data_IF_709534827158
#
_entry.id   IF_709534827158
#
_cell.length_a   1.000
_cell.length_b   1.000
_cell.length_c   1.000
_cell.angle_alpha   90.00
_cell.angle_beta   90.00
_cell.angle_gamma   90.00
#
_symmetry.space_group_name_H-M   'P 1'
#
loop_
_entity.id
_entity.type
_entity.pdbx_description
1 polymer ?
#
# COMPACT_ATOMS: atom_id res chain seq x y z
N UNK A 1 -6.40 62.92 -68.29
CA UNK A 1 -6.60 60.99 -67.79
C UNK A 1 -5.62 60.44 -68.09
N UNK A 2 -4.58 59.58 -67.62
CA UNK A 2 -3.59 58.74 -68.28
C UNK A 2 -4.25 57.56 -68.56
N UNK A 3 -4.34 57.08 -69.92
CA UNK A 3 -5.01 55.76 -70.70
C UNK A 3 -4.03 54.42 -70.32
N UNK A 4 -3.03 54.63 -70.05
CA UNK A 4 -1.91 53.38 -69.95
C UNK A 4 -1.57 52.75 -68.63
N UNK A 5 -2.57 53.52 -67.61
CA UNK A 5 -2.66 53.21 -66.37
C UNK A 5 -3.76 53.60 -65.60
N UNK A 6 -4.23 52.40 -65.53
CA UNK A 6 -6.08 52.66 -64.76
C UNK A 6 -5.81 52.50 -63.29
N UNK A 7 -5.16 53.45 -62.46
CA UNK A 7 -4.78 53.55 -61.10
C UNK A 7 -6.12 53.23 -60.50
N UNK A 8 -7.04 53.52 -60.78
CA UNK A 8 -8.78 52.99 -59.68
C UNK A 8 -8.94 51.84 -59.64
N UNK A 9 -8.72 50.85 -61.18
CA UNK A 9 -8.82 49.81 -60.91
C UNK A 9 -7.59 48.82 -60.50
N UNK A 10 -6.87 49.26 -60.15
CA UNK A 10 -5.67 49.01 -59.58
C UNK A 10 -5.61 49.03 -57.77
N UNK A 11 -6.00 49.83 -57.43
CA UNK A 11 -6.61 50.16 -56.26
C UNK A 11 -7.45 48.96 -55.98
N UNK A 12 -8.67 49.06 -56.81
CA UNK A 12 -9.57 48.24 -56.81
C UNK A 12 -9.54 46.61 -56.52
N UNK A 13 -8.56 46.24 -57.00
CA UNK A 13 -7.98 44.74 -57.07
C UNK A 13 -6.75 44.97 -55.80
N UNK A 14 -6.50 45.66 -55.62
CA UNK A 14 -5.51 45.31 -54.13
C UNK A 14 -6.59 45.21 -53.20
N UNK A 15 -7.50 46.42 -53.02
CA UNK A 15 -8.75 46.19 -51.91
C UNK A 15 -9.30 44.66 -52.06
N UNK A 16 -9.61 44.29 -53.30
CA UNK A 16 -10.44 42.82 -53.41
C UNK A 16 -9.63 41.72 -53.03
N UNK A 17 -8.33 41.56 -53.07
CA UNK A 17 -7.34 40.94 -52.60
C UNK A 17 -6.64 40.74 -51.35
N UNK A 18 -7.68 42.15 -50.55
CA UNK A 18 -7.61 41.97 -49.47
C UNK A 18 -8.26 41.70 -48.74
N UNK A 19 -9.26 41.85 -49.16
CA UNK A 19 -10.73 41.51 -48.36
C UNK A 19 -11.10 39.87 -48.56
N UNK A 20 -10.65 39.15 -49.80
CA UNK A 20 -10.64 37.61 -50.00
C UNK A 20 -9.72 36.86 -48.98
N UNK A 21 -8.48 37.55 -48.84
CA UNK A 21 -7.20 37.71 -47.64
C UNK A 21 -7.92 37.25 -46.34
N UNK A 22 -8.51 38.25 -46.28
CA UNK A 22 -9.57 38.19 -45.00
C UNK A 22 -10.88 37.22 -44.88
N UNK A 23 -11.30 37.56 -45.63
CA UNK A 23 -12.28 36.22 -46.14
C UNK A 23 -11.75 35.06 -45.27
N UNK A 24 -10.67 34.48 -46.30
CA UNK A 24 -10.03 33.18 -46.05
C UNK A 24 -9.76 33.17 -44.59
N UNK A 25 -9.08 34.35 -43.92
CA UNK A 25 -8.72 33.66 -43.13
C UNK A 25 -9.89 33.91 -41.54
N UNK A 26 -11.10 34.57 -41.77
CA UNK A 26 -12.32 34.63 -40.84
C UNK A 26 -13.14 32.95 -40.88
N UNK A 27 -12.93 32.69 -42.16
CA UNK A 27 -13.62 31.08 -42.64
C UNK A 27 -12.66 30.09 -42.13
N UNK A 28 -11.35 30.14 -42.21
CA UNK A 28 -10.90 29.23 -40.88
C UNK A 28 -10.67 29.35 -39.74
N UNK A 29 -11.10 30.59 -39.24
CA UNK A 29 -11.83 30.76 -37.84
C UNK A 29 -13.17 29.70 -37.16
N UNK A 30 -13.96 30.44 -38.59
CA UNK A 30 -15.25 30.14 -38.70
C UNK A 30 -15.46 28.31 -38.86
N UNK A 31 -14.53 27.79 -39.57
CA UNK A 31 -14.58 26.29 -39.52
C UNK A 31 -14.02 25.41 -38.96
N UNK A 32 -12.53 26.13 -37.75
CA UNK A 32 -12.14 25.58 -36.52
C UNK A 32 -12.29 25.67 -35.14
N UNK A 33 -13.42 26.81 -35.29
CA UNK A 33 -13.61 27.08 -34.05
C UNK A 33 -12.93 27.99 -33.24
N UNK A 34 -11.39 28.44 -33.71
CA UNK A 34 -10.61 28.39 -32.94
C UNK A 34 -9.88 30.25 -33.34
N UNK A 35 -10.03 30.90 -32.55
CA UNK A 35 -9.13 32.18 -33.09
C UNK A 35 -7.92 32.51 -33.48
N UNK A 36 -7.24 31.94 -32.77
CA UNK A 36 -5.74 31.46 -32.88
C UNK A 36 -5.44 30.00 -33.54
N UNK A 37 -5.42 30.11 -34.96
CA UNK A 37 -5.18 28.79 -36.27
C UNK A 37 -3.87 29.05 -36.49
N UNK A 38 -2.83 29.76 -36.62
CA UNK A 38 -1.90 29.61 -37.06
C UNK A 38 -0.54 31.06 -35.89
N UNK A 39 0.35 30.61 -35.96
CA UNK A 39 1.18 30.95 -35.24
C UNK A 39 1.55 32.50 -35.46
N UNK A 40 1.34 32.81 -36.92
CA UNK A 40 1.54 34.26 -37.04
C UNK A 40 -0.08 35.02 -36.60
N UNK A 41 -1.21 34.38 -36.22
CA UNK A 41 -2.11 34.94 -35.67
C UNK A 41 -1.67 35.85 -34.29
N UNK A 42 -1.52 34.81 -33.36
CA UNK A 42 -0.80 35.31 -32.21
C UNK A 42 0.37 33.73 -31.42
N UNK A 43 1.53 34.31 -31.71
CA UNK A 43 2.29 33.47 -31.06
C UNK A 43 2.49 33.26 -29.42
N UNK A 44 2.35 34.10 -28.98
CA UNK A 44 2.02 34.44 -27.36
C UNK A 44 0.66 33.33 -26.68
N UNK A 45 -0.15 33.74 -27.49
CA UNK A 45 -1.45 32.76 -26.93
C UNK A 45 -1.15 31.35 -27.70
N UNK A 46 -0.80 31.09 -28.60
CA UNK A 46 -0.34 29.52 -29.12
C UNK A 46 0.24 29.42 -28.11
N UNK A 47 1.37 29.58 -27.78
CA UNK A 47 2.29 28.71 -26.94
C UNK A 47 1.77 28.61 -25.48
N UNK A 48 1.28 29.57 -25.05
CA UNK A 48 0.37 29.43 -23.55
C UNK A 48 -0.28 28.31 -24.15
N UNK A 49 -1.43 28.45 -24.95
CA UNK A 49 -2.16 27.72 -25.33
C UNK A 49 -1.40 26.00 -25.00
N UNK A 50 -0.99 25.38 -26.11
CA UNK A 50 0.03 24.50 -26.02
C UNK A 50 0.34 23.97 -24.79
N UNK A 51 0.57 24.87 -23.77
CA UNK A 51 1.30 24.76 -22.05
C UNK A 51 0.25 24.17 -21.43
N UNK A 52 -1.14 24.89 -21.74
CA UNK A 52 -2.06 24.58 -21.10
C UNK A 52 -3.17 23.24 -21.78
N UNK A 53 -2.85 22.89 -22.96
CA UNK A 53 -3.28 21.63 -22.95
C UNK A 53 -2.52 20.38 -23.16
N UNK A 54 -1.37 20.27 -22.66
CA UNK A 54 -0.30 19.55 -22.62
C UNK A 54 -0.84 19.48 -20.72
N UNK A 55 -0.94 20.41 -19.78
CA UNK A 55 -1.51 20.72 -18.28
C UNK A 55 -2.36 19.59 -18.56
N UNK A 56 -3.81 20.03 -18.88
CA UNK A 56 -5.11 19.57 -18.90
C UNK A 56 -4.95 17.81 -19.01
N UNK A 57 -4.09 17.60 -20.17
CA UNK A 57 -3.73 16.15 -20.49
C UNK A 57 -2.88 15.48 -19.43
N UNK A 58 -1.87 16.08 -18.87
CA UNK A 58 -1.34 15.61 -17.61
C UNK A 58 -2.52 15.70 -16.10
N UNK A 59 -3.59 16.25 -16.05
CA UNK A 59 -4.37 16.12 -15.14
C UNK A 59 -5.28 15.21 -15.25
N UNK A 60 -5.78 15.40 -16.44
CA UNK A 60 -6.68 14.14 -16.83
C UNK A 60 -6.03 12.96 -16.51
N UNK A 61 -4.93 12.34 -16.98
CA UNK A 61 -3.63 11.36 -16.73
C UNK A 61 -3.72 11.26 -15.30
N UNK A 62 -3.78 11.95 -14.40
CA UNK A 62 -3.17 12.13 -13.05
C UNK A 62 -4.59 11.97 -12.27
N UNK A 63 -5.61 12.36 -12.96
CA UNK A 63 -7.16 11.85 -12.14
C UNK A 63 -7.42 10.63 -12.52
N UNK A 64 -6.95 9.65 -13.78
CA UNK A 64 -7.41 8.36 -14.04
C UNK A 64 -6.26 7.59 -13.24
N UNK A 65 -5.08 7.80 -12.71
CA UNK A 65 -4.07 7.69 -12.12
C UNK A 65 -4.75 7.10 -10.80
N UNK A 66 -5.44 8.33 -9.59
CA UNK A 66 -5.92 8.71 -8.58
C UNK A 66 -7.12 7.70 -8.32
N UNK A 67 -7.72 6.95 -9.80
CA UNK A 67 -8.93 5.87 -9.76
C UNK A 67 -7.72 4.70 -9.60
N UNK A 68 -7.28 4.77 -10.32
CA UNK A 68 -6.24 3.68 -10.29
C UNK A 68 -6.11 2.97 -9.16
N UNK A 69 -5.46 4.01 -7.86
CA UNK A 69 -5.00 3.89 -6.71
C UNK A 69 -6.12 3.77 -5.96
N UNK A 70 -7.26 4.09 -6.01
CA UNK A 70 -8.49 3.88 -5.18
C UNK A 70 -8.99 2.34 -5.65
N UNK A 71 -8.78 1.78 -6.83
CA UNK A 71 -8.86 0.26 -7.24
C UNK A 71 -8.38 -0.11 -6.52
N UNK A 72 -6.92 -0.13 -6.35
CA UNK A 72 -5.69 -1.28 -5.60
C UNK A 72 -6.47 -0.59 -4.06
N UNK A 73 -6.55 0.44 -3.60
CA UNK A 73 -7.01 0.35 -2.06
C UNK A 73 -8.07 -0.56 -1.87
N UNK A 74 -9.30 0.09 -2.35
CA UNK A 74 -10.31 -1.08 -2.61
C UNK A 74 -9.78 -2.68 -2.54
N UNK A 75 -9.43 -3.09 -3.30
CA UNK A 75 -9.32 -4.25 -3.68
C UNK A 75 -8.01 -4.68 -2.38
N UNK A 76 -7.46 -4.26 -1.64
CA UNK A 76 -6.68 -4.52 -0.46
C UNK A 76 -7.67 -4.27 0.74
N UNK A 77 -8.24 -3.47 1.21
CA UNK A 77 -9.33 -3.14 2.10
C UNK A 77 -10.37 -4.77 2.13
N UNK A 78 -11.05 -4.76 0.75
CA UNK A 78 -11.78 -6.16 0.63
C UNK A 78 -10.71 -7.45 1.23
N UNK A 79 -9.66 -7.69 0.80
CA UNK A 79 -9.05 -8.34 1.50
C UNK A 79 -8.36 -8.69 2.78
N UNK A 80 -8.44 -7.50 3.74
CA UNK A 80 -8.12 -7.24 4.79
C UNK A 80 -9.47 -7.72 5.79
N UNK A 81 -10.35 -6.93 5.46
CA UNK A 81 -11.80 -7.17 5.19
C UNK A 81 -12.02 -8.98 5.59
N UNK A 82 -11.52 -9.31 4.90
CA UNK A 82 -11.82 -11.05 4.80
C UNK A 82 -10.53 -11.60 6.20
N UNK A 83 -9.43 -11.42 5.86
CA UNK A 83 -8.57 -11.33 7.21
C UNK A 83 -8.87 -10.95 8.48
N UNK A 84 -9.83 -9.77 8.77
CA UNK A 84 -10.34 -9.82 9.67
C UNK A 84 -11.52 -10.68 10.64
N UNK A 85 -12.28 -10.84 9.41
CA UNK A 85 -13.50 -11.85 9.79
C UNK A 85 -12.97 -13.17 9.98
N UNK A 86 -11.63 -14.13 9.24
CA UNK A 86 -11.27 -15.08 9.99
C UNK A 86 -10.90 -14.64 11.21
N UNK A 87 -9.96 -13.89 11.64
CA UNK A 87 -8.93 -13.11 13.20
C UNK A 87 -10.31 -13.37 14.04
N UNK A 88 -11.50 -12.91 14.02
CA UNK A 88 -12.57 -12.81 14.83
C UNK A 88 -13.13 -14.10 14.92
N UNK A 89 -13.28 -15.22 14.15
CA UNK A 89 -13.61 -16.40 14.08
C UNK A 89 -12.56 -17.67 14.55
N UNK A 90 -11.17 -16.99 14.62
CA UNK A 90 -10.34 -17.82 15.53
C UNK A 90 -10.11 -17.33 16.61
N UNK A 91 -10.66 -15.93 17.00
CA UNK A 91 -10.96 -15.59 18.14
C UNK A 91 -12.11 -15.96 19.26
N UNK A 92 -13.39 -16.56 18.26
CA UNK A 92 -14.42 -17.01 18.61
C UNK A 92 -13.78 -18.23 19.77
N UNK A 93 -13.25 -19.11 18.27
CA UNK A 93 -13.29 -20.67 18.84
C UNK A 93 -11.40 -20.72 20.16
N UNK A 94 -11.26 -20.00 20.45
CA UNK A 94 -10.36 -19.47 20.99
C UNK A 94 -11.06 -19.39 22.56
N UNK A 95 -12.02 -18.16 22.69
CA UNK A 95 -12.86 -18.24 23.65
C UNK A 95 -13.52 -19.46 24.32
N UNK A 96 -13.95 -20.15 23.03
CA UNK A 96 -14.69 -21.43 23.03
C UNK A 96 -14.07 -22.48 24.00
N UNK A 97 -12.82 -22.68 23.37
CA UNK A 97 -11.81 -23.49 24.16
C UNK A 97 -11.30 -23.19 25.22
N UNK A 98 -11.31 -22.00 25.97
CA UNK A 98 -10.94 -21.07 27.41
C UNK A 98 -11.88 -21.77 28.41
N UNK A 99 -13.15 -22.61 27.99
CA UNK A 99 -13.63 -23.26 28.92
C UNK A 99 -13.82 -24.39 29.29
N UNK A 100 -14.01 -24.59 30.63
CA UNK A 100 -13.66 -25.98 31.08
C UNK A 100 -14.37 -26.90 30.72
N UNK A 101 -15.63 -26.96 30.71
CA UNK A 101 -16.25 -27.66 29.64
C UNK A 101 -16.16 -28.70 28.82
N UNK A 102 -15.32 -28.05 27.56
CA UNK A 102 -14.53 -28.65 26.85
C UNK A 102 -13.57 -29.86 26.98
N UNK A 103 -13.47 -30.72 26.31
CA UNK A 103 -12.55 -32.21 26.38
C UNK A 103 -11.30 -31.79 25.46
N UNK A 104 -10.19 -32.69 26.08
CA UNK A 104 -9.23 -32.05 25.17
C UNK A 104 -9.33 -32.67 23.71
N UNK A 105 -10.34 -33.44 23.67
CA UNK A 105 -10.39 -33.84 21.97
C UNK A 105 -11.62 -32.78 21.12
N UNK A 106 -11.90 -32.22 22.41
CA UNK A 106 -12.90 -31.33 21.50
C UNK A 106 -12.20 -29.94 21.09
N UNK A 107 -10.94 -29.42 22.28
CA UNK A 107 -10.41 -28.71 21.76
C UNK A 107 -9.27 -28.83 20.87
N UNK A 108 -8.44 -30.09 20.68
CA UNK A 108 -8.17 -30.24 19.02
C UNK A 108 -8.75 -30.21 18.23
N UNK A 109 -10.06 -30.39 18.26
CA UNK A 109 -10.84 -30.17 16.78
C UNK A 109 -10.57 -28.80 16.46
N UNK A 110 -10.66 -27.83 17.74
CA UNK A 110 -10.85 -26.49 17.59
C UNK A 110 -9.28 -26.02 17.35
N UNK A 111 -8.35 -26.77 17.42
CA UNK A 111 -6.96 -26.42 16.86
C UNK A 111 -7.22 -26.47 15.49
N UNK A 112 -7.12 -27.96 15.14
CA UNK A 112 -7.27 -28.26 13.62
C UNK A 112 -8.53 -27.26 12.79
N UNK A 113 -9.43 -26.44 13.25
CA UNK A 113 -10.13 -25.41 12.36
C UNK A 113 -9.47 -24.31 12.69
N UNK A 114 -8.77 -24.14 13.68
CA UNK A 114 -7.54 -22.79 13.71
C UNK A 114 -6.59 -22.95 12.59
N UNK A 115 -6.22 -23.71 12.47
CA UNK A 115 -5.06 -23.85 12.04
C UNK A 115 -5.20 -23.61 10.67
N UNK A 116 -6.62 -24.69 9.98
CA UNK A 116 -7.03 -23.68 8.70
C UNK A 116 -7.27 -22.69 8.28
N UNK A 117 -7.73 -22.34 9.59
CA UNK A 117 -8.22 -21.02 9.46
C UNK A 117 -6.97 -19.69 9.05
N UNK A 118 -5.69 -20.19 9.54
CA UNK A 118 -4.30 -19.49 9.63
C UNK A 118 -3.66 -20.03 8.20
N UNK A 119 -4.19 -20.89 7.82
CA UNK A 119 -3.57 -21.27 6.08
C UNK A 119 -4.29 -20.37 5.28
N UNK A 120 -5.59 -19.94 6.02
CA UNK A 120 -6.38 -19.48 4.73
C UNK A 120 -6.10 -17.88 4.82
N UNK A 121 -5.46 -17.24 5.68
CA UNK A 121 -4.45 -15.97 6.63
C UNK A 121 -3.78 -15.61 5.43
N UNK A 122 -2.61 -17.08 5.28
CA UNK A 122 -1.42 -17.03 4.92
C UNK A 122 -1.72 -16.88 3.14
N UNK A 123 -2.63 -17.55 2.76
CA UNK A 123 -3.00 -17.85 1.30
C UNK A 123 -3.56 -16.80 1.07
N UNK A 124 -4.51 -15.65 1.46
CA UNK A 124 -5.12 -14.56 1.34
C UNK A 124 -3.90 -13.10 1.33
N UNK A 125 -3.13 -13.44 2.08
CA UNK A 125 -1.82 -12.43 2.10
C UNK A 125 -0.70 -12.95 0.51
N UNK A 126 -0.84 -14.21 0.08
CA UNK A 126 0.08 -14.58 -0.34
C UNK A 126 -0.32 -14.47 -2.34
N UNK A 127 -2.40 -14.33 -2.27
CA UNK A 127 -2.94 -14.38 -3.44
C UNK A 127 -3.33 -12.92 -3.84
N UNK A 128 -3.65 -12.54 -3.08
CA UNK A 128 -4.17 -10.74 -3.03
C UNK A 128 -2.87 -10.07 -3.93
N UNK A 129 -3.75 -9.49 -5.15
CA UNK A 129 -2.73 -9.12 -6.09
C UNK A 129 -3.15 -7.76 -6.95
N UNK A 130 -3.11 -7.22 -7.30
CA UNK A 130 -3.45 -5.81 -8.26
C UNK A 130 -2.24 -5.93 -9.61
N UNK A 131 -2.97 -6.06 -10.61
CA UNK A 131 -1.85 -5.98 -11.75
C UNK A 131 -0.85 -6.94 -12.12
N UNK A 132 -0.88 -7.92 -11.44
CA UNK A 132 0.35 -9.29 -11.24
C UNK A 132 1.27 -8.07 -9.86
N UNK A 133 1.27 -7.18 -8.97
CA UNK A 133 2.04 -6.98 -8.50
C UNK A 133 0.74 -7.50 -6.39
N UNK A 134 1.56 -7.92 -5.86
CA UNK A 134 1.29 -8.26 -4.21
C UNK A 134 1.03 -7.37 -4.13
N UNK A 135 0.49 -7.52 -3.26
CA UNK A 135 0.06 -6.08 -1.72
C UNK A 135 -0.02 -6.74 -0.38
N UNK A 136 -0.25 -7.41 0.12
CA UNK A 136 0.10 -7.99 1.31
C UNK A 136 1.40 -9.05 1.41
N UNK A 137 2.13 -9.26 0.92
CA UNK A 137 3.15 -10.32 0.95
C UNK A 137 4.49 -9.19 1.46
N UNK A 138 4.25 -8.35 1.70
CA UNK A 138 5.83 -7.35 1.72
C UNK A 138 6.30 -6.54 0.92
N UNK A 139 6.21 -7.04 -0.14
CA UNK A 139 6.65 -6.57 -1.57
C UNK A 139 6.17 -5.11 -1.64
N UNK A 140 5.28 -4.69 -1.34
CA UNK A 140 4.97 -3.03 -1.44
C UNK A 140 4.93 -2.71 -0.56
N UNK A 141 5.73 -3.34 1.04
CA UNK A 141 6.30 -2.26 2.13
C UNK A 141 7.04 -1.67 2.08
N UNK A 142 7.84 -0.71 2.67
CA UNK A 142 8.60 0.10 3.01
C UNK A 142 9.80 -1.03 3.58
N UNK A 143 10.97 -0.68 2.44
CA UNK A 143 11.98 -1.80 2.28
C UNK A 143 12.75 -1.38 3.82
N UNK A 144 12.99 -2.74 4.52
CA UNK A 144 14.74 -2.79 5.75
C UNK A 144 15.36 -3.78 5.76
N UNK A 145 16.50 -3.91 6.15
CA UNK A 145 17.25 -5.14 5.73
C UNK A 145 18.05 -5.26 7.00
N UNK A 146 18.37 -6.47 7.55
CA UNK A 146 18.72 -6.56 9.04
C UNK A 146 20.48 -7.14 8.11
N UNK A 147 21.74 -6.25 8.75
CA UNK A 147 22.91 -6.26 8.39
C UNK A 147 23.31 -7.59 9.04
N UNK A 148 23.94 -8.31 8.09
CA UNK A 148 24.46 -9.71 8.74
C UNK A 148 25.39 -9.65 10.38
N UNK A 149 25.04 -10.35 10.51
CA UNK A 149 26.08 -10.94 11.81
C UNK A 149 26.73 -11.33 11.75
N UNK A 150 28.09 -12.03 12.84
CA UNK A 150 29.17 -13.03 12.36
C UNK A 150 29.32 -13.94 11.76
N UNK A 151 27.85 -14.87 11.74
CA UNK A 151 28.00 -16.36 11.02
C UNK A 151 26.77 -16.29 10.67
N UNK A 152 26.93 -15.53 9.07
CA UNK A 152 25.85 -15.80 7.73
C UNK A 152 24.16 -16.05 8.36
N UNK A 153 24.04 -15.68 9.41
CA UNK A 153 22.83 -15.56 9.75
C UNK A 153 22.14 -14.33 10.59
N UNK A 154 21.47 -13.31 10.18
CA UNK A 154 20.65 -12.34 10.38
C UNK A 154 20.27 -12.96 11.95
N UNK A 155 20.92 -11.62 12.75
CA UNK A 155 20.75 -11.87 14.59
C UNK A 155 19.37 -11.36 14.34
N UNK A 156 18.73 -10.65 13.56
CA UNK A 156 17.34 -10.29 13.87
C UNK A 156 16.49 -10.48 12.10
N UNK A 157 15.24 -10.85 11.93
CA UNK A 157 14.26 -10.69 10.93
C UNK A 157 13.47 -9.71 11.03
N UNK A 158 13.51 -8.79 9.82
CA UNK A 158 12.76 -7.10 9.36
C UNK A 158 11.25 -8.15 9.43
N UNK A 159 10.13 -7.33 9.90
CA UNK A 159 8.63 -8.32 9.58
C UNK A 159 8.09 -7.06 9.24
N UNK A 160 7.75 -5.81 9.61
CA UNK A 160 7.61 -4.66 9.32
C UNK A 160 8.07 -3.22 10.05
N UNK A 161 7.84 -2.16 8.98
CA UNK A 161 8.07 -0.77 9.38
C UNK A 161 7.41 0.45 8.72
N UNK A 162 6.95 1.78 9.80
CA UNK A 162 5.59 2.22 9.32
C UNK A 162 6.24 3.32 8.45
N UNK A 163 5.54 3.92 7.78
CA UNK A 163 6.16 5.10 6.86
C UNK A 163 6.69 6.34 7.22
N UNK A 164 6.08 6.35 8.92
CA UNK A 164 6.99 7.41 9.72
C UNK A 164 8.53 7.30 10.51
N UNK A 165 8.78 6.33 10.21
CA UNK A 165 10.54 5.85 10.55
C UNK A 165 11.02 6.46 9.42
N UNK A 166 12.32 7.36 9.49
CA UNK A 166 12.81 8.17 8.71
C UNK A 166 13.62 6.88 7.86
N UNK A 167 14.58 7.15 7.02
CA UNK A 167 15.36 6.12 6.00
C UNK A 167 16.68 6.52 7.09
N UNK A 168 17.73 5.48 7.17
CA UNK A 168 18.67 5.68 8.04
C UNK A 168 18.86 3.91 8.61
N UNK A 169 20.18 4.17 9.37
CA UNK A 169 20.54 2.87 10.43
C UNK A 169 19.93 2.73 11.47
N UNK A 170 19.47 2.08 12.15
CA UNK A 170 18.68 1.75 13.68
C UNK A 170 20.01 0.78 14.27
N UNK A 171 19.74 0.79 15.29
CA UNK A 171 21.16 -0.43 16.56
C UNK A 171 20.00 -0.55 17.55
N UNK A 172 20.06 -1.71 18.08
CA UNK A 172 19.95 -2.17 19.02
C UNK A 172 20.63 -3.31 19.62
N UNK A 173 21.48 -3.78 20.63
CA UNK A 173 21.73 -5.16 21.51
C UNK A 173 20.78 -6.09 21.80
N UNK A 174 20.93 -7.45 21.65
CA UNK A 174 20.09 -8.29 21.96
C UNK A 174 20.90 -8.67 23.64
N UNK A 175 20.50 -8.90 24.51
CA UNK A 175 21.50 -8.34 26.05
C UNK A 175 20.87 -10.27 26.33
N UNK A 176 19.45 -10.50 25.97
CA UNK A 176 19.65 -11.91 26.92
C UNK A 176 18.23 -12.81 25.55
N UNK A 177 18.34 -13.66 24.93
CA UNK A 177 17.93 -14.17 24.02
C UNK A 177 16.42 -14.97 24.61
N UNK A 178 15.44 -14.94 23.90
CA UNK A 178 13.68 -15.82 24.19
C UNK A 178 14.72 -17.27 24.49
N UNK A 179 13.51 -17.78 25.49
CA UNK A 179 13.62 -19.26 25.83
C UNK A 179 12.55 -19.87 26.15
N UNK A 180 12.49 -21.18 25.46
CA UNK A 180 10.94 -21.77 25.50
C UNK A 180 11.46 -22.83 26.90
N UNK A 181 10.01 -22.85 27.13
CA UNK A 181 9.88 -23.60 28.39
C UNK A 181 10.30 -25.32 28.52
N UNK A 182 10.76 -25.73 29.28
CA UNK A 182 11.50 -27.25 29.09
C UNK A 182 11.25 -27.69 30.76
N UNK A 183 10.68 -28.84 30.49
CA UNK A 183 11.05 -29.31 32.04
C UNK A 183 11.01 -30.94 31.74
N UNK A 184 12.02 -31.29 32.43
CA UNK A 184 12.40 -32.30 32.66
C UNK A 184 12.16 -33.56 33.63
N UNK A 185 11.56 -34.64 33.78
CA UNK A 185 11.59 -35.69 34.87
C UNK A 185 11.28 -36.67 34.68
N UNK A 186 11.58 -37.38 35.63
CA UNK A 186 11.60 -39.22 35.70
C UNK A 186 10.54 -39.66 35.45
N UNK A 187 10.31 -40.67 34.60
CA UNK A 187 9.21 -42.25 34.12
C UNK A 187 9.04 -42.41 35.47
N UNK A 188 7.78 -42.84 36.13
CA UNK A 188 7.32 -43.73 37.55
C UNK A 188 8.59 -45.12 37.02
N UNK A 189 9.04 -45.48 38.18
CA UNK A 189 9.40 -46.95 38.17
C UNK A 189 8.67 -48.03 38.86
N UNK A 190 7.48 -47.91 39.19
CA UNK A 190 5.99 -48.39 39.90
C UNK A 190 4.99 -48.10 39.32
N UNK A 191 4.37 -49.04 38.82
CA UNK A 191 3.09 -48.51 38.05
C UNK A 191 1.91 -49.78 38.73
N UNK A 192 0.79 -49.65 39.09
CA UNK A 192 0.02 -48.47 38.55
C UNK A 192 0.75 -46.90 38.99
N UNK A 193 0.70 -45.22 37.80
CA UNK A 193 1.25 -44.12 38.43
C UNK A 193 0.48 -43.22 37.77
N UNK A 194 0.10 -42.58 38.27
CA UNK A 194 -0.67 -41.09 37.63
C UNK A 194 0.69 -40.35 37.44
N UNK A 195 0.33 -39.66 36.33
CA UNK A 195 1.14 -38.42 36.02
C UNK A 195 0.22 -37.00 35.03
N UNK A 196 0.40 -36.03 35.65
CA UNK A 196 -0.47 -34.79 35.29
C UNK A 196 1.02 -34.24 34.56
N UNK A 197 -0.12 -33.70 32.69
CA UNK A 197 1.01 -33.24 32.21
C UNK A 197 -0.03 -31.10 31.46
N UNK A 198 0.07 -30.39 32.28
CA UNK A 198 -0.48 -29.14 32.20
C UNK A 198 -2.36 -29.55 31.81
N UNK A 199 -2.79 -29.90 33.25
CA UNK A 199 -3.85 -30.29 34.10
C UNK A 199 -4.31 -31.30 33.31
N UNK A 200 -3.92 -31.93 32.53
CA UNK A 200 -4.41 -33.76 31.67
C UNK A 200 -3.52 -34.36 32.88
N UNK A 201 -4.35 -35.35 33.30
CA UNK A 201 -4.28 -36.52 33.82
C UNK A 201 -3.52 -37.80 33.47
N UNK A 202 -3.07 -38.72 33.44
CA UNK A 202 -2.43 -39.76 32.95
C UNK A 202 -2.54 -40.66 33.82
N UNK A 203 -3.22 -41.80 33.44
CA UNK A 203 -3.11 -42.98 34.14
C UNK A 203 -2.40 -43.99 33.55
N UNK A 204 -1.26 -43.90 34.00
CA UNK A 204 -0.06 -45.25 33.15
C UNK A 204 -0.43 -46.84 33.89
N UNK A 205 -0.05 -47.49 33.11
CA UNK A 205 -0.26 -49.11 33.73
C UNK A 205 1.39 -49.77 33.22
N UNK A 206 1.67 -49.42 32.17
CA UNK A 206 3.27 -50.07 32.15
C UNK A 206 4.24 -48.67 32.35
N UNK A 207 5.65 -48.74 31.61
CA UNK A 207 6.73 -47.80 31.25
C UNK A 207 6.37 -47.73 30.01
N UNK A 208 5.91 -48.58 28.60
CA UNK A 208 5.67 -48.30 27.33
C UNK A 208 4.04 -48.08 26.96
N UNK A 209 3.33 -47.68 28.36
CA UNK A 209 2.26 -47.50 28.46
C UNK A 209 2.24 -45.62 28.48
N UNK A 210 2.88 -45.71 29.41
CA UNK A 210 3.71 -44.32 29.86
C UNK A 210 4.32 -43.43 29.22
N UNK A 211 5.31 -44.02 27.90
CA UNK A 211 6.17 -43.57 26.77
C UNK A 211 4.51 -42.64 25.84
N UNK A 212 3.89 -44.38 25.22
CA UNK A 212 2.89 -43.69 24.10
C UNK A 212 1.60 -42.78 24.56
N UNK A 213 1.38 -42.53 25.91
CA UNK A 213 0.52 -41.81 26.47
C UNK A 213 1.41 -40.05 26.87
N UNK A 214 1.97 -40.30 27.21
CA UNK A 214 2.81 -39.11 27.11
C UNK A 214 3.30 -38.64 26.04
N UNK A 215 3.76 -39.15 24.94
CA UNK A 215 3.94 -38.97 23.72
C UNK A 215 2.47 -38.13 22.65
N UNK A 216 1.55 -39.25 22.88
CA UNK A 216 0.40 -38.70 22.28
C UNK A 216 0.03 -37.35 23.23
N UNK A 217 0.27 -37.08 24.49
CA UNK A 217 -0.55 -36.04 24.88
C UNK A 217 0.01 -34.58 24.88
N UNK A 218 1.59 -35.12 24.57
CA UNK A 218 2.32 -33.94 24.21
C UNK A 218 2.12 -33.75 22.73
N UNK A 219 1.89 -34.58 21.58
CA UNK A 219 1.32 -34.57 20.36
C UNK A 219 0.42 -33.74 20.44
N UNK A 220 -0.61 -34.22 20.90
CA UNK A 220 -2.46 -33.37 21.37
C UNK A 220 -2.38 -31.98 21.68
N UNK A 221 -0.66 -31.53 22.69
CA UNK A 221 -0.65 -30.38 23.14
C UNK A 221 0.23 -29.77 22.69
N UNK A 222 0.51 -29.98 20.91
CA UNK A 222 1.47 -29.11 20.47
C UNK A 222 2.71 -29.05 21.28
N UNK A 223 3.32 -30.07 22.26
CA UNK A 223 4.63 -30.00 22.84
C UNK A 223 5.57 -30.58 22.34
N UNK A 224 6.70 -30.50 22.04
CA UNK A 224 8.17 -31.39 22.23
C UNK A 224 8.41 -32.70 22.70
N UNK A 225 8.34 -33.43 22.59
CA UNK A 225 8.67 -34.60 23.72
C UNK A 225 9.91 -35.43 23.30
N UNK A 226 10.75 -35.32 23.99
CA UNK A 226 11.98 -36.72 24.09
C UNK A 226 12.35 -37.31 25.21
N UNK A 227 12.00 -38.85 24.85
CA UNK A 227 12.36 -39.78 26.30
C UNK A 227 13.50 -40.49 25.91
N UNK A 228 14.26 -40.34 26.96
CA UNK A 228 16.16 -40.53 27.06
C UNK A 228 16.13 -41.78 27.78
N UNK A 229 15.25 -42.81 27.95
CA UNK A 229 15.75 -43.80 28.74
C UNK A 229 14.27 -43.96 29.88
N UNK A 230 14.63 -43.40 31.05
CA UNK A 230 13.90 -43.20 32.28
C UNK A 230 13.92 -41.86 32.60
N UNK A 231 13.78 -40.70 32.01
CA UNK A 231 13.61 -39.63 31.76
C UNK A 231 12.72 -39.34 30.76
N UNK A 232 11.60 -37.98 30.89
CA UNK A 232 11.17 -37.24 29.57
C UNK A 232 11.62 -36.11 29.70
N UNK A 233 11.67 -35.05 28.74
CA UNK A 233 12.26 -33.89 28.87
C UNK A 233 10.66 -33.36 27.53
N UNK A 234 10.03 -32.07 28.15
CA UNK A 234 9.11 -31.88 27.40
C UNK A 234 9.24 -29.87 27.52
N UNK A 235 9.17 -29.61 26.00
CA UNK A 235 9.45 -28.33 25.49
C UNK A 235 8.52 -27.72 24.67
N UNK A 236 8.32 -26.51 24.71
CA UNK A 236 6.76 -25.96 24.18
C UNK A 236 7.74 -25.21 22.77
N UNK A 237 6.91 -25.20 22.00
CA UNK A 237 7.33 -25.27 20.31
C UNK A 237 7.81 -24.14 20.35
N UNK A 238 6.91 -22.89 20.87
CA UNK A 238 7.03 -21.36 21.11
C UNK A 238 8.12 -21.01 22.02
N UNK A 239 8.38 -19.63 21.66
CA UNK A 239 9.40 -18.65 22.84
C UNK A 239 8.28 -17.78 23.87
N UNK A 240 8.93 -17.59 25.07
CA UNK A 240 8.16 -16.27 25.71
C UNK A 240 7.55 -16.87 27.07
N UNK A 241 7.77 -15.65 27.47
CA UNK A 241 7.38 -16.00 28.79
C UNK A 241 5.93 -16.15 29.60
N UNK A 242 5.20 -16.28 28.77
CA UNK A 242 3.84 -16.85 27.88
C UNK A 242 3.38 -18.27 28.28
N UNK A 243 4.45 -19.09 27.51
CA UNK A 243 4.67 -20.34 27.74
C UNK A 243 4.76 -21.27 28.54
N UNK A 244 4.02 -22.14 28.94
CA UNK A 244 4.40 -22.56 30.38
C UNK A 244 4.01 -23.98 30.25
N UNK A 245 4.91 -24.73 31.17
CA UNK A 245 4.84 -26.22 31.53
C UNK A 245 4.96 -26.58 32.76
N UNK A 246 3.67 -27.33 33.03
CA UNK A 246 3.69 -27.73 34.33
C UNK A 246 3.33 -29.51 34.44
N UNK A 247 4.58 -30.40 35.10
CA UNK A 247 4.35 -31.28 34.90
C UNK A 247 4.62 -31.78 36.75
N UNK A 248 3.66 -32.87 36.72
CA UNK A 248 3.77 -33.74 38.14
C UNK A 248 4.00 -34.87 37.93
N UNK A 249 4.86 -35.48 38.68
CA UNK A 249 5.77 -36.71 39.07
C UNK A 249 4.76 -37.63 39.39
N UNK A 250 4.83 -38.92 38.74
CA UNK A 250 4.12 -39.99 40.14
C UNK A 250 4.11 -39.99 41.94
N UNK A 251 5.09 -39.01 42.01
CA UNK A 251 5.45 -38.81 43.43
C UNK A 251 5.10 -37.51 43.92
N UNK A 252 4.22 -36.72 43.40
CA UNK A 252 3.34 -35.97 43.37
C UNK A 252 4.18 -34.64 43.58
N UNK A 253 6.04 -34.49 43.45
CA UNK A 253 6.06 -33.47 42.56
C UNK A 253 6.59 -32.57 41.57
N UNK A 254 5.81 -31.44 41.62
CA UNK A 254 5.17 -30.47 40.49
C UNK A 254 6.33 -29.88 39.93
N UNK A 255 7.12 -29.85 38.64
CA UNK A 255 7.86 -28.81 38.40
C UNK A 255 7.00 -28.11 37.18
N UNK A 256 7.61 -26.90 37.32
CA UNK A 256 6.79 -25.86 36.18
C UNK A 256 8.12 -24.96 35.96
N UNK A 257 8.07 -24.33 34.49
CA UNK A 257 8.88 -23.95 34.30
C UNK A 257 7.95 -23.07 33.31
N UNK A 258 8.87 -22.13 33.58
CA UNK A 258 7.84 -20.63 31.57
C UNK A 258 9.04 -20.20 31.41
N UNK A 259 8.85 -20.01 30.17
CA UNK A 259 9.98 -19.23 28.71
C UNK A 259 9.80 -18.38 29.40
N UNK A 260 11.25 -17.39 28.65
CA UNK A 260 11.55 -16.05 28.99
C UNK A 260 11.39 -15.06 27.81
N UNK A 261 11.43 -14.11 27.87
CA UNK A 261 10.97 -13.38 26.70
C UNK A 261 12.70 -12.51 26.08
N UNK A 262 12.99 -12.55 24.99
CA UNK A 262 14.05 -12.06 24.94
C UNK A 262 14.32 -10.28 25.64
N UNK A 263 15.28 -9.91 26.01
CA UNK A 263 16.02 -8.65 26.35
C UNK A 263 16.69 -7.74 25.36
N UNK A 264 16.70 -6.91 25.16
CA UNK A 264 17.03 -5.80 24.29
C UNK A 264 17.61 -4.58 25.13
N UNK A 265 18.68 -3.63 24.36
CA UNK A 265 18.67 -2.42 24.84
C UNK A 265 19.16 -2.03 23.73
N UNK A 266 17.79 -0.54 22.97
CA UNK A 266 17.91 0.41 22.00
C UNK A 266 19.44 1.59 22.21
N UNK A 267 19.84 1.44 21.16
CA UNK A 267 21.02 2.27 20.83
C UNK A 267 20.44 3.45 20.45
N UNK A 268 20.63 4.29 21.44
CA UNK A 268 19.89 5.70 21.00
C UNK A 268 21.11 6.76 21.35
N UNK A 269 22.02 6.46 20.59
CA UNK A 269 23.54 7.25 20.37
C UNK A 269 23.63 8.36 19.14
N UNK A 270 23.31 9.57 18.23
CA UNK A 270 23.68 9.52 16.95
C UNK A 270 25.49 9.83 16.76
N UNK A 271 25.92 9.33 16.17
CA UNK A 271 24.78 9.48 14.34
C UNK A 271 24.62 7.81 14.67
N UNK A 272 25.38 6.95 15.37
CA UNK A 272 25.23 5.32 15.21
C UNK A 272 24.10 4.63 15.04
N UNK A 273 22.81 5.24 15.08
CA UNK A 273 21.88 5.23 15.50
C UNK A 273 20.59 6.32 15.30
N UNK A 274 19.67 6.33 14.74
CA UNK A 274 18.40 6.90 14.57
C UNK A 274 17.10 6.88 15.84
N UNK A 275 17.10 5.81 16.45
CA UNK A 275 16.41 5.65 17.77
C UNK A 275 16.16 7.28 18.43
N UNK A 276 15.44 7.55 18.41
CA UNK A 276 14.74 8.33 19.82
C UNK A 276 15.39 8.16 20.88
N UNK A 277 15.40 8.98 22.11
CA UNK A 277 15.27 8.42 23.61
C UNK A 277 13.83 8.39 24.09
N UNK A 278 13.15 8.79 22.80
CA UNK A 278 11.72 8.54 23.83
C UNK A 278 11.15 7.21 22.93
N UNK A 279 12.10 6.79 22.28
CA UNK A 279 11.48 5.11 21.69
C UNK A 279 11.20 3.99 22.95
N UNK A 280 10.19 3.44 23.23
CA UNK A 280 9.88 2.21 23.50
C UNK A 280 9.72 0.99 22.98
N UNK A 281 10.04 -0.34 23.51
CA UNK A 281 10.05 -1.59 22.90
C UNK A 281 9.04 -2.40 23.78
N UNK A 282 8.41 -3.40 23.34
CA UNK A 282 7.50 -4.49 23.93
C UNK A 282 7.99 -5.92 22.96
N UNK A 283 8.35 -6.79 23.83
CA UNK A 283 8.95 -7.58 23.70
C UNK A 283 7.99 -9.17 23.68
N UNK A 284 7.78 -10.02 22.99
CA UNK A 284 6.68 -11.29 23.01
C UNK A 284 7.33 -12.73 22.60
N UNK A 285 8.19 -12.70 23.37
CA UNK A 285 9.16 -14.22 23.32
C UNK A 285 9.89 -13.71 22.21
N UNK A 286 10.22 -13.91 21.49
CA UNK A 286 11.48 -13.78 20.01
C UNK A 286 11.14 -12.32 19.40
N UNK A 287 9.77 -11.73 19.14
CA UNK A 287 8.88 -10.77 18.28
C UNK A 287 9.18 -9.28 19.42
N UNK A 288 10.03 -8.28 18.60
CA UNK A 288 10.00 -7.33 19.26
C UNK A 288 9.43 -6.11 18.25
N UNK A 289 8.56 -4.93 18.91
CA UNK A 289 8.22 -4.30 18.60
C UNK A 289 8.45 -3.20 19.13
N UNK A 290 9.00 -2.06 18.51
CA UNK A 290 9.65 -0.55 18.89
C UNK A 290 8.76 0.17 18.57
N UNK A 291 8.44 1.37 19.30
CA UNK A 291 7.89 2.22 19.13
C UNK A 291 8.03 3.61 19.30
N UNK A 292 7.74 4.92 18.91
CA UNK A 292 8.25 6.02 19.43
C UNK A 292 6.88 7.21 18.88
N UNK A 293 7.09 8.18 19.08
CA UNK A 293 6.68 9.35 18.92
C UNK A 293 6.00 9.26 17.51
N UNK A 294 4.84 10.21 16.73
CA UNK A 294 4.37 10.50 15.17
C UNK A 294 4.16 8.97 14.39
N UNK A 295 3.65 8.21 15.12
CA UNK A 295 3.26 6.89 14.39
C UNK A 295 4.69 5.94 13.99
N UNK A 296 5.82 5.98 14.57
CA UNK A 296 6.99 5.31 14.32
C UNK A 296 6.86 3.83 15.05
N UNK A 297 6.39 2.98 14.39
CA UNK A 297 6.51 1.61 14.24
C UNK A 297 7.59 0.93 13.58
N UNK A 298 8.18 -0.16 14.34
CA UNK A 298 8.75 -1.30 13.35
C UNK A 298 9.01 -2.40 14.28
N UNK A 299 8.74 -3.56 13.54
CA UNK A 299 8.43 -4.90 13.95
C UNK A 299 9.28 -6.07 13.57
N UNK A 300 10.46 -6.60 14.60
CA UNK A 300 11.44 -7.16 13.79
C UNK A 300 11.38 -8.72 15.13
N UNK A 301 11.97 -9.71 14.15
CA UNK A 301 11.77 -10.84 15.01
C UNK A 301 13.30 -11.21 15.10
N UNK A 302 13.68 -11.75 16.23
CA UNK A 302 14.84 -12.13 16.78
C UNK A 302 15.45 -13.56 16.69
N UNK A 303 16.54 -14.07 16.06
CA UNK A 303 17.49 -14.97 15.67
C UNK A 303 17.77 -15.71 17.60
N UNK A 304 17.77 -16.97 17.60
CA UNK A 304 18.41 -17.28 18.71
C UNK A 304 20.26 -17.08 19.00
N UNK A 305 20.18 -15.90 18.80
CA UNK A 305 21.81 -15.00 19.11
C UNK A 305 21.73 -13.58 20.01
N UNK A 306 22.98 -13.63 20.63
CA UNK A 306 22.97 -12.34 21.44
C UNK A 306 23.97 -11.45 20.62
N UNK A 307 23.89 -10.08 20.88
CA UNK A 307 25.15 -9.36 20.26
C UNK A 307 24.34 -8.16 19.75
N UNK A 308 24.87 -7.50 18.59
CA UNK A 308 24.52 -6.08 17.86
C UNK A 308 23.45 -6.17 16.67
N UNK A 309 22.34 -5.50 16.82
CA UNK A 309 21.78 -5.63 15.34
C UNK A 309 21.53 -4.25 14.48
N UNK A 310 22.23 -4.21 13.41
CA UNK A 310 22.28 -3.45 12.70
C UNK A 310 20.82 -3.52 11.77
N UNK A 311 19.88 -2.24 11.76
CA UNK A 311 18.57 -2.65 10.96
C UNK A 311 18.93 -1.06 9.73
N UNK A 312 18.66 -1.22 8.33
CA UNK A 312 19.11 -0.11 7.58
C UNK A 312 17.42 0.08 6.73
N UNK A 313 17.13 0.57 7.42
CA UNK A 313 15.90 1.25 6.57
C UNK A 313 15.92 2.17 5.84
N UNK A 314 15.39 1.89 3.57
CA UNK A 314 15.75 2.48 2.91
C UNK A 314 14.36 3.20 2.38
N UNK A 315 14.39 4.02 1.83
CA UNK A 315 13.60 5.29 1.18
C UNK A 315 13.12 4.12 -0.18
N UNK A 316 12.74 3.27 -0.04
CA UNK A 316 12.05 2.12 -0.85
C UNK A 316 11.06 0.88 -0.83
N UNK A 317 10.19 0.77 -1.88
CA UNK A 317 9.64 -0.56 -1.77
C UNK A 317 8.16 -0.15 -1.67
N UNK A 318 7.88 0.87 -1.30
CA UNK A 318 6.68 1.62 -1.30
C UNK A 318 6.14 1.49 -2.53
N UNK A 319 4.95 2.06 -2.96
CA UNK A 319 3.89 2.05 -4.29
C UNK A 319 4.07 3.87 -4.49
N UNK A 320 4.65 4.53 -5.09
CA UNK A 320 4.19 5.40 -5.42
C UNK A 320 3.50 5.85 -6.66
N UNK A 321 2.55 6.76 -6.48
CA UNK A 321 1.49 7.14 -7.25
C UNK A 321 1.53 8.57 -7.79
N UNK A 322 1.74 8.86 -9.05
CA UNK A 322 1.50 10.55 -9.62
C UNK A 322 0.58 10.58 -9.72
N UNK A 323 0.06 11.33 -9.02
CA UNK A 323 -1.77 12.55 -8.63
C UNK A 323 -1.81 13.45 -9.26
N UNK A 324 -0.20 13.99 -10.11
CA UNK A 324 -0.24 15.52 -10.41
C UNK A 324 0.70 15.65 -11.69
N UNK A 325 0.17 16.93 -12.14
CA UNK A 325 0.71 16.86 -13.70
C UNK A 325 2.04 17.58 -13.36
N UNK A 326 2.61 18.10 -12.17
CA UNK A 326 4.13 18.26 -12.50
C UNK A 326 5.15 17.21 -11.70
N UNK A 327 6.67 17.32 -11.76
CA UNK A 327 7.39 16.47 -10.98
C UNK A 327 7.54 16.88 -9.47
N UNK A 328 7.71 15.97 -8.51
CA UNK A 328 7.21 15.42 -6.85
C UNK A 328 5.76 16.05 -6.94
N UNK A 329 4.97 15.81 -7.73
CA UNK A 329 3.15 15.48 -7.37
C UNK A 329 2.69 14.12 -6.90
N UNK A 330 4.01 13.26 -6.66
CA UNK A 330 3.38 11.81 -6.13
C UNK A 330 2.67 11.26 -4.66
N UNK A 331 2.09 10.72 -4.65
CA UNK A 331 1.43 10.21 -3.34
C UNK A 331 2.13 8.60 -3.04
N UNK A 332 3.21 8.48 -1.70
CA UNK A 332 3.64 7.47 -1.41
C UNK A 332 2.65 6.54 -0.67
N UNK A 333 2.31 5.36 -0.89
CA UNK A 333 1.26 4.40 -0.44
C UNK A 333 2.26 2.82 0.37
N UNK A 334 2.18 2.54 1.00
CA UNK A 334 2.62 1.61 2.36
C UNK A 334 1.44 0.69 2.30
N UNK A 335 1.81 -0.52 1.80
CA UNK A 335 0.62 -1.63 2.27
C UNK A 335 2.20 -2.48 3.11
N UNK A 336 1.61 -2.67 4.12
CA UNK A 336 2.03 -3.72 5.43
C UNK A 336 2.09 -5.37 5.18
N UNK A 337 2.99 -6.12 5.13
CA UNK A 337 2.96 -7.49 5.06
C UNK A 337 1.54 -7.67 6.12
N UNK A 338 0.41 -8.76 5.82
CA UNK A 338 -0.13 -9.45 6.84
C UNK A 338 -0.55 -10.67 6.38
N UNK A 339 0.66 -11.28 7.23
CA UNK A 339 1.00 -12.62 7.15
C UNK A 339 0.70 -13.34 8.54
N UNK A 340 0.09 -14.10 8.92
CA UNK A 340 0.40 -15.04 10.34
C UNK A 340 1.62 -14.82 10.93
N UNK A 341 2.93 -14.65 9.87
CA UNK A 341 4.15 -14.28 11.12
C UNK A 341 4.46 -13.18 10.93
N UNK A 342 3.96 -12.30 10.01
CA UNK A 342 3.74 -10.89 10.45
C UNK A 342 2.74 -10.34 11.75
N UNK A 343 1.84 -11.09 11.77
CA UNK A 343 0.51 -10.84 12.88
C UNK A 343 0.79 -11.63 14.14
N UNK A 344 2.27 -11.96 13.98
CA UNK A 344 2.59 -12.54 15.18
C UNK A 344 2.02 -14.44 15.72
N UNK A 345 1.01 -14.81 14.45
CA UNK A 345 0.07 -15.55 15.01
C UNK A 345 1.18 -17.34 14.79
N UNK A 346 2.20 -17.25 13.66
CA UNK A 346 2.90 -17.73 13.38
C UNK A 346 4.60 -17.77 13.40
N UNK A 347 5.50 -18.70 13.65
CA UNK A 347 6.92 -18.16 13.97
C UNK A 347 7.13 -18.25 13.17
N UNK A 348 8.62 -18.19 12.33
CA UNK A 348 9.26 -18.05 11.10
C UNK A 348 9.64 -19.61 11.02
N UNK A 349 10.10 -20.37 11.69
CA UNK A 349 9.55 -21.55 11.22
C UNK A 349 8.53 -21.96 11.29
N UNK A 350 7.58 -21.59 10.67
CA UNK A 350 6.15 -22.21 10.49
C UNK A 350 5.47 -22.65 11.54
N UNK A 351 5.76 -22.57 12.59
CA UNK A 351 5.41 -23.04 13.63
C UNK A 351 4.15 -22.25 14.27
N UNK A 352 2.96 -22.79 14.65
CA UNK A 352 1.63 -21.93 15.21
C UNK A 352 1.86 -21.39 16.44
N UNK A 353 2.17 -19.97 16.61
CA UNK A 353 2.34 -19.38 18.25
C UNK A 353 0.68 -19.85 19.05
N UNK A 354 -0.37 -20.24 18.28
CA UNK A 354 -1.94 -20.51 19.28
C UNK A 354 -1.69 -21.45 19.00
N UNK A 355 -2.15 -21.88 20.54
CA UNK A 355 -2.26 -22.99 21.17
C UNK A 355 -3.63 -23.03 22.01
N UNK A 356 -4.76 -23.21 21.36
CA UNK A 356 -5.94 -23.76 22.32
C UNK A 356 -6.28 -25.21 23.06
N UNK A 357 -4.96 -26.00 22.86
CA UNK A 357 -5.75 -27.36 23.26
C UNK A 357 -5.51 -27.38 25.08
N UNK A 358 -4.54 -26.61 25.47
CA UNK A 358 -5.02 -26.12 26.69
C UNK A 358 -5.63 -24.74 27.00
N UNK A 359 -5.92 -25.07 28.48
CA UNK A 359 -7.04 -23.69 28.89
C UNK A 359 -6.43 -22.13 28.91
N UNK A 360 -4.85 -22.59 29.82
CA UNK A 360 -3.87 -21.67 29.42
C UNK A 360 -3.61 -20.80 28.44
N UNK A 361 -3.13 -21.80 27.02
CA UNK A 361 -2.94 -21.76 26.19
C UNK A 361 -4.27 -21.26 25.63
N UNK A 362 -5.41 -21.19 25.45
CA UNK A 362 -6.52 -20.62 24.42
C UNK A 362 -6.59 -19.23 25.09
N UNK A 363 -6.71 -18.89 26.66
CA UNK A 363 -5.83 -17.53 27.12
C UNK A 363 -5.56 -16.61 26.79
N UNK A 364 -3.84 -17.09 26.54
CA UNK A 364 -2.81 -16.58 26.14
C UNK A 364 -3.15 -16.20 23.91
N UNK A 365 -3.68 -17.35 23.27
CA UNK A 365 -4.11 -17.14 22.25
C UNK A 365 -5.38 -15.82 21.92
N UNK A 366 -6.15 -15.59 22.85
CA UNK A 366 -7.18 -14.72 22.86
C UNK A 366 -6.68 -13.16 22.88
N UNK A 367 -5.17 -13.09 23.17
CA UNK A 367 -4.38 -11.56 23.62
C UNK A 367 -3.47 -11.38 22.44
N UNK A 368 -3.25 -12.36 21.90
CA UNK A 368 -2.48 -12.48 20.40
C UNK A 368 -2.63 -11.92 19.35
N UNK A 369 -4.57 -12.75 19.46
CA UNK A 369 -5.35 -12.07 18.24
C UNK A 369 -6.47 -11.04 18.45
N UNK A 370 -6.55 -10.30 19.41
CA UNK A 370 -6.52 -8.76 20.08
C UNK A 370 -5.56 -8.19 19.43
N UNK A 371 -4.44 -8.64 19.56
CA UNK A 371 -3.43 -7.66 18.74
C UNK A 371 -3.13 -7.67 17.10
N UNK A 372 -3.28 -9.02 16.67
CA UNK A 372 -3.36 -9.52 15.25
C UNK A 372 -4.59 -8.35 14.43
N UNK A 373 -5.72 -8.15 15.19
CA UNK A 373 -6.96 -7.89 14.90
C UNK A 373 -6.73 -6.43 15.35
N UNK A 374 -6.32 -6.03 16.13
CA UNK A 374 -5.90 -4.38 16.46
C UNK A 374 -4.77 -4.07 14.75
N UNK A 375 -3.89 -4.73 14.58
CA UNK A 375 -2.78 -5.07 13.49
C UNK A 375 -3.25 -4.35 12.64
N UNK A 376 -4.45 -5.37 11.83
CA UNK A 376 -5.31 -5.68 10.66
C UNK A 376 -6.28 -4.01 10.89
N UNK A 377 -6.87 -4.15 11.92
CA UNK A 377 -7.60 -2.83 11.48
C UNK A 377 -6.70 -1.20 11.52
N UNK A 378 -5.38 -1.56 12.17
CA UNK A 378 -4.61 0.01 11.96
C UNK A 378 -4.40 -0.24 10.32
N UNK A 379 -3.72 -1.20 9.90
CA UNK A 379 -3.52 -1.27 8.82
C UNK A 379 -5.28 -0.56 7.61
N UNK A 380 -6.22 -1.14 7.92
CA UNK A 380 -7.05 -0.63 6.84
C UNK A 380 -7.46 0.79 7.22
N UNK A 381 -7.52 1.27 8.45
CA UNK A 381 -7.36 2.60 8.84
C UNK A 381 -6.60 3.40 8.39
N UNK A 382 -5.39 3.30 7.77
CA UNK A 382 -4.20 3.95 7.22
C UNK A 382 -4.35 3.62 5.20
N UNK A 383 -4.77 3.09 5.03
CA UNK A 383 -6.11 2.86 3.45
C UNK A 383 -6.95 3.72 3.35
N UNK A 384 -7.54 3.59 4.52
CA UNK A 384 -9.21 4.70 4.49
C UNK A 384 -9.05 5.81 3.88
N UNK A 385 -7.36 6.40 4.96
CA UNK A 385 -6.61 7.61 4.94
C UNK A 385 -6.41 7.73 3.78
N UNK A 386 -5.46 6.90 3.37
CA UNK A 386 -5.18 7.04 1.73
C UNK A 386 -6.56 7.12 0.50
N UNK A 387 -7.29 6.43 0.84
CA UNK A 387 -8.75 6.60 -0.20
C UNK A 387 -9.12 8.08 -0.09
N UNK A 388 -9.64 8.82 0.92
CA UNK A 388 -9.90 10.07 1.56
C UNK A 388 -9.08 11.10 0.70
N UNK A 389 -7.75 10.78 1.00
CA UNK A 389 -7.21 11.51 0.63
C UNK A 389 -6.49 11.72 -1.17
N UNK A 390 -6.95 10.26 -1.93
CA UNK A 390 -7.07 10.67 -3.22
C UNK A 390 -8.41 11.04 -3.75
N UNK A 391 -9.45 10.54 -3.03
CA UNK A 391 -10.77 11.02 -3.55
C UNK A 391 -10.89 13.06 -3.47
N UNK A 392 -10.13 13.40 -2.40
CA UNK A 392 -10.27 14.74 -2.07
C UNK A 392 -9.20 15.49 -3.16
N UNK A 393 -7.66 14.60 -3.87
CA UNK A 393 -7.17 14.95 -4.75
C UNK A 393 -7.65 14.80 -5.92
N UNK A 394 -8.17 13.86 -6.31
CA UNK A 394 -8.83 13.63 -7.33
C UNK A 394 -9.80 14.33 -7.91
N UNK A 395 -10.93 15.01 -6.96
CA UNK A 395 -11.89 16.06 -6.89
C UNK A 395 -10.88 17.67 -7.08
N UNK A 396 -10.03 17.52 -6.76
CA UNK A 396 -9.40 18.92 -7.17
C UNK A 396 -8.87 18.66 -8.21
N UNK A 397 -8.03 17.66 -8.51
CA UNK A 397 -7.53 17.55 -10.41
C UNK A 397 -9.00 18.17 -11.65
N UNK A 398 -10.11 17.34 -11.01
CA UNK A 398 -11.23 17.31 -11.89
C UNK A 398 -11.46 19.32 -11.99
N UNK A 399 -11.46 19.75 -10.82
CA UNK A 399 -11.25 21.37 -10.98
C UNK A 399 -10.38 22.52 -11.80
N UNK A 400 -9.75 21.54 -11.39
CA UNK A 400 -8.37 22.09 -12.14
C UNK A 400 -8.29 22.34 -13.57
N UNK A 401 -8.47 21.28 -13.73
CA UNK A 401 -8.78 20.36 -15.50
C UNK A 401 -9.69 21.45 -15.82
N UNK A 402 -10.97 21.56 -15.36
CA UNK A 402 -12.18 22.31 -16.08
C UNK A 402 -11.50 23.52 -16.05
N UNK A 403 -11.30 24.46 -14.72
CA UNK A 403 -10.64 26.14 -14.81
C UNK A 403 -9.46 26.19 -15.74
N UNK A 404 -8.75 25.28 -16.01
CA UNK A 404 -7.22 25.53 -16.94
C UNK A 404 -8.42 24.91 -18.67
N UNK A 405 -9.06 24.37 -19.07
CA UNK A 405 -10.08 24.24 -19.95
C UNK A 405 -10.55 25.53 -20.41
N UNK A 406 -11.38 25.88 -19.22
CA UNK A 406 -12.34 27.37 -19.43
C UNK A 406 -11.05 28.72 -19.45
N UNK A 407 -10.19 28.70 -19.33
CA UNK A 407 -8.66 29.18 -19.21
C UNK A 407 -8.47 29.60 -21.20
N UNK A 408 -8.12 28.07 -21.16
CA UNK A 408 -7.42 28.05 -22.81
C UNK A 408 -9.13 28.20 -23.43
N UNK A 409 -10.48 27.98 -23.52
CA UNK A 409 -11.41 28.54 -24.48
C UNK A 409 -10.98 29.84 -24.61
N UNK A 410 -10.88 30.39 -23.46
CA UNK A 410 -10.62 31.98 -23.49
C UNK A 410 -9.94 32.78 -24.10
N UNK A 411 -8.70 31.60 -24.64
CA UNK A 411 -7.62 32.53 -25.51
C UNK A 411 -8.01 31.61 -26.71
N UNK A 412 -8.47 30.69 -26.95
CA UNK A 412 -8.63 29.71 -28.46
C UNK A 412 -9.73 30.12 -29.37
N UNK A 413 -10.64 29.91 -28.29
CA UNK A 413 -11.91 29.51 -29.08
C UNK A 413 -12.11 31.21 -29.77
N UNK A 414 -12.93 31.07 -31.13
CA UNK A 414 -14.06 32.10 -31.38
C UNK A 414 -15.27 32.40 -31.43
N UNK A 415 -15.66 34.16 -30.86
CA UNK A 415 -17.26 34.22 -31.01
C UNK A 415 -17.57 33.85 -32.11
N UNK A 416 -18.78 33.17 -32.46
CA UNK A 416 -18.99 32.32 -33.64
C UNK A 416 -20.20 33.39 -34.25
N UNK A 417 -20.81 34.48 -33.49
CA UNK A 417 -21.62 35.29 -33.66
C UNK A 417 -21.10 36.87 -34.54
N UNK A 418 -19.30 36.98 -33.80
CA UNK A 418 -18.36 37.97 -34.34
C UNK A 418 -18.08 37.82 -35.39
N UNK A 419 -17.49 36.67 -35.41
CA UNK A 419 -16.83 35.72 -36.54
C UNK A 419 -17.89 36.07 -38.15
N UNK A 420 -18.94 35.34 -38.13
CA UNK A 420 -19.85 35.18 -38.95
C UNK A 420 -20.80 37.09 -39.64
N UNK A 421 -20.39 37.84 -38.02
CA UNK A 421 -21.06 39.39 -38.93
C UNK A 421 -19.77 39.79 -39.62
N UNK A 422 -18.86 39.55 -39.30
CA UNK A 422 -17.50 39.81 -39.93
C UNK A 422 -17.35 39.50 -41.71
N UNK A 423 -17.47 37.55 -41.27
CA UNK A 423 -17.50 37.16 -42.66
C UNK A 423 -18.81 37.87 -43.66
N UNK A 424 -20.21 38.22 -43.01
CA UNK A 424 -20.83 38.56 -44.14
C UNK A 424 -20.55 40.21 -44.39
N UNK A 425 -19.95 40.92 -43.52
CA UNK A 425 -19.66 42.17 -43.84
C UNK A 425 -18.37 42.07 -45.00
N UNK A 426 -17.67 41.30 -44.93
CA UNK A 426 -16.64 41.16 -45.57
C UNK A 426 -17.11 40.67 -46.71
N UNK A 427 -18.09 39.75 -47.33
CA UNK A 427 -18.87 39.49 -48.17
C UNK A 427 -19.28 40.84 -49.30
N UNK A 428 -20.10 41.46 -48.21
CA UNK A 428 -20.55 42.81 -48.70
C UNK A 428 -19.35 43.47 -49.32
N UNK A 429 -18.67 43.77 -48.80
CA UNK A 429 -17.65 44.42 -49.37
C UNK A 429 -17.05 43.66 -50.32
N UNK A 430 -16.98 42.53 -50.77
CA UNK A 430 -16.24 41.79 -51.79
C UNK A 430 -17.23 42.17 -53.11
N UNK A 431 -18.31 42.14 -53.06
CA UNK A 431 -19.14 42.41 -54.13
C UNK A 431 -19.35 43.57 -54.00
N UNK A 432 -19.18 44.65 -53.71
CA UNK A 432 -19.06 46.09 -53.75
C UNK A 432 -17.57 46.47 -54.71
N UNK A 433 -16.66 45.53 -54.17
CA UNK A 433 -15.23 46.00 -54.49
C UNK A 433 -15.22 45.07 -56.56
N UNK A 434 -15.83 44.23 -55.70
CA UNK A 434 -16.18 43.42 -57.82
C UNK A 434 -16.92 44.59 -58.72
N UNK A 435 -17.89 44.92 -58.49
CA UNK A 435 -19.16 46.06 -59.04
C UNK A 435 -18.26 47.39 -58.74
N UNK A 436 -17.38 47.94 -58.48
CA UNK A 436 -16.30 49.03 -58.54
C UNK A 436 -15.40 49.03 -59.21
N UNK A 437 -14.67 47.79 -59.52
CA UNK A 437 -14.01 46.62 -60.13
C UNK A 437 -14.55 47.02 -61.72
N UNK A 438 -15.60 46.44 -62.00
CA UNK A 438 -16.10 46.18 -63.07
C UNK A 438 -16.28 47.90 -63.46
N UNK A 439 -16.77 49.04 -62.41
CA UNK A 439 -17.17 50.18 -62.90
C UNK A 439 -16.17 51.03 -63.36
N UNK A 440 -14.78 50.75 -63.20
CA UNK A 440 -13.39 51.38 -62.89
C UNK A 440 -13.09 50.93 -64.21
N UNK A 441 -13.05 49.46 -65.17
CA UNK A 441 -12.55 48.85 -65.83
C UNK A 441 -13.77 49.68 -67.53
N UNK A 442 -14.84 49.50 -66.95
CA UNK A 442 -15.57 50.18 -68.07
C UNK A 442 -14.93 51.96 -67.91
N UNK A 443 -14.95 52.76 -67.41
CA UNK A 443 -14.65 54.21 -67.60
C UNK A 443 -13.37 54.45 -68.57
N UNK A 444 -12.56 53.07 -69.09
CA UNK A 444 -11.83 53.76 -70.08
C UNK A 444 -12.65 52.71 -71.27
N UNK A 445 -13.11 51.92 -71.32
CA UNK A 445 -13.90 51.69 -72.89
C UNK A 445 -14.89 52.66 -73.09
N UNK A 446 -15.57 53.30 -72.55
CA UNK A 446 -16.56 54.53 -72.49
C UNK A 446 -15.53 55.65 -73.29
N UNK A 447 -14.55 56.10 -72.61
CA UNK A 447 -13.65 56.74 -73.21
C UNK A 447 -13.29 56.95 -74.56
N UNK A 448 -12.57 55.06 -74.68
CA UNK A 448 -12.02 54.42 -76.22
C UNK A 448 -12.88 55.04 -77.43
N UNK A 449 -14.39 54.76 -76.75
CA UNK A 449 -15.77 54.53 -77.86
C UNK A 449 -16.07 55.90 -78.01
N UNK A 450 -15.60 57.27 -77.27
CA UNK A 450 -15.88 58.45 -77.53
C UNK A 450 -14.72 58.98 -78.33
N UNK A 451 -13.02 58.15 -78.36
CA UNK A 451 -12.33 58.81 -78.96
C UNK A 451 -12.36 58.21 -80.63
N UNK A 452 -13.26 57.02 -80.89
CA UNK A 452 -13.38 56.21 -81.51
C UNK A 452 -14.71 56.41 -83.04
N UNK A 453 -15.01 57.42 -82.01
CA UNK A 453 -16.70 57.98 -83.03
C UNK A 453 -16.32 59.50 -83.31
N UNK A 454 -15.29 59.82 -82.47
CA UNK A 454 -14.64 61.43 -83.63
C UNK A 454 -13.67 61.14 -84.70
#
# INVERSE_FOLDING_TARGET
MKINHNITAQIANVNLKKDERKIGSVLQKLSSGYKITKASDDSAGLAISNKMRTQIRALDQSSRNAEDGKSIIETTDAALGEVTNILQRIRELSVQAANDTYTIDDRVAAQDEIDQLLDEVDRISSTTEFNGKKLLDGSSSRAFVCEDGTNNMPPARPISVSMEVPAGDYKFTIDAQATKASVTFNLPTNYPAEIMVNDVTLNVTSAQDAETKILDTCDKMNLKCEINGSSAKITTNTYGSDQKISVVDANGNTQEEVGKDANITLDTTPPASKFESTAKYSVHGNSVVIRDNGGFEMRVELADTTGSVNLHVYNAGYMDMQIGANEHQSLSMNFEEVSCNSLGLRDSAGTDTINVCTRKGADNSILKLDDAIKITSAARAELGAYQNRLESTKSSLDVSSYNMTNAMSRIMDTDMADAMTEYTQLNVLQQAATSMLSQANSKPEQIMSILQGM
#
